data_IF_778342388675
#
_entry.id   IF_778342388675
#
_cell.length_a   1.000
_cell.length_b   1.000
_cell.length_c   1.000
_cell.angle_alpha   90.00
_cell.angle_beta   90.00
_cell.angle_gamma   90.00
#
_symmetry.space_group_name_H-M   'P 1'
#
loop_
_entity.id
_entity.type
_entity.pdbx_description
1 polymer ?
#
# COMPACT_ATOMS: atom_id res chain seq x y z
N UNK A 1 -10.30 25.98 -29.30
CA UNK A 1 -10.26 24.87 -28.42
C UNK A 1 -9.29 23.59 -29.03
N UNK A 2 -8.19 23.54 -28.63
CA UNK A 2 -7.89 22.34 -29.45
C UNK A 2 -7.97 20.88 -28.46
N UNK A 3 -8.79 20.25 -28.99
CA UNK A 3 -8.67 18.85 -28.44
C UNK A 3 -7.28 18.14 -28.60
N UNK A 4 -6.95 17.73 -27.59
CA UNK A 4 -5.47 17.63 -27.70
C UNK A 4 -6.12 15.76 -26.98
N UNK A 5 -5.64 15.19 -27.90
CA UNK A 5 -5.89 13.86 -28.58
C UNK A 5 -4.41 13.43 -28.10
N UNK A 6 -5.02 12.00 -27.28
CA UNK A 6 -3.00 11.62 -26.85
C UNK A 6 -2.41 10.62 -28.32
N UNK A 7 -1.16 10.84 -28.09
CA UNK A 7 -0.47 10.42 -29.52
C UNK A 7 -0.74 8.95 -29.66
N UNK A 8 -0.30 8.47 -30.92
CA UNK A 8 -0.61 6.86 -30.67
C UNK A 8 0.04 6.43 -30.07
N UNK A 9 1.43 6.87 -29.91
CA UNK A 9 2.18 5.83 -28.46
C UNK A 9 2.03 6.02 -27.73
N UNK A 10 1.12 6.84 -26.97
CA UNK A 10 0.49 7.11 -25.16
C UNK A 10 -0.97 6.60 -25.52
N UNK A 11 -1.68 6.07 -26.53
CA UNK A 11 -2.84 5.39 -26.73
C UNK A 11 -2.36 3.61 -26.64
N UNK A 12 -1.06 3.79 -26.92
CA UNK A 12 -0.67 1.92 -27.06
C UNK A 12 0.18 1.95 -25.57
N UNK A 13 0.73 2.98 -25.26
CA UNK A 13 0.97 2.85 -23.55
C UNK A 13 -0.02 2.63 -22.81
N UNK A 14 -1.28 3.27 -22.67
CA UNK A 14 -2.52 3.19 -21.99
C UNK A 14 -3.28 1.59 -22.41
N UNK A 15 -3.23 1.53 -23.67
CA UNK A 15 -3.97 0.08 -23.82
C UNK A 15 -2.82 -1.41 -23.35
N UNK A 16 -1.44 -0.70 -22.84
CA UNK A 16 -1.11 -1.78 -22.63
C UNK A 16 -1.04 -1.83 -21.32
N UNK A 17 -0.92 -0.85 -20.40
CA UNK A 17 -1.22 -0.67 -19.39
C UNK A 17 -2.60 -1.05 -18.65
N UNK A 18 -3.86 -0.99 -19.77
CA UNK A 18 -5.39 -1.80 -19.58
C UNK A 18 -5.06 -3.22 -19.26
N UNK A 19 -4.31 -3.48 -20.74
CA UNK A 19 -4.13 -5.13 -20.87
C UNK A 19 -3.34 -5.45 -19.50
N UNK A 20 -2.30 -4.97 -19.15
CA UNK A 20 -1.71 -5.53 -17.75
C UNK A 20 -2.21 -5.40 -16.84
N UNK A 21 -3.43 -4.32 -16.31
CA UNK A 21 -4.19 -4.02 -15.59
C UNK A 21 -5.41 -5.38 -15.10
N UNK A 22 -5.25 -5.54 -16.41
CA UNK A 22 -6.78 -6.91 -16.64
C UNK A 22 -5.78 -8.21 -16.12
N UNK A 23 -4.77 -8.51 -16.88
CA UNK A 23 -4.00 -9.28 -16.40
C UNK A 23 -3.70 -9.82 -14.84
N UNK A 24 -3.35 -8.74 -14.40
CA UNK A 24 -2.94 -8.61 -13.17
C UNK A 24 -4.44 -9.23 -11.98
N UNK A 25 -5.55 -8.19 -12.46
CA UNK A 25 -6.69 -8.57 -11.76
C UNK A 25 -6.90 -10.00 -11.94
N UNK A 26 -6.82 -10.57 -13.02
CA UNK A 26 -7.22 -12.14 -13.11
C UNK A 26 -6.21 -13.28 -12.40
N UNK A 27 -4.80 -12.61 -12.01
CA UNK A 27 -4.02 -13.58 -11.90
C UNK A 27 -4.50 -13.44 -10.00
N UNK A 28 -4.42 -11.87 -9.20
CA UNK A 28 -5.11 -11.97 -8.38
C UNK A 28 -6.19 -12.23 -8.18
N UNK A 29 -7.37 -12.61 -9.08
CA UNK A 29 -8.86 -13.19 -8.37
C UNK A 29 -8.04 -15.05 -8.44
N UNK A 30 -7.71 -15.73 -9.63
CA UNK A 30 -7.05 -16.75 -9.38
C UNK A 30 -6.36 -17.11 -7.96
N UNK A 31 -5.48 -16.83 -7.75
CA UNK A 31 -4.20 -16.50 -6.68
C UNK A 31 -5.19 -16.46 -5.23
N UNK A 32 -6.28 -16.05 -5.45
CA UNK A 32 -7.15 -15.87 -4.46
C UNK A 32 -8.32 -17.00 -4.17
N UNK A 33 -8.59 -17.16 -5.65
CA UNK A 33 -9.57 -18.59 -5.55
C UNK A 33 -8.48 -19.85 -4.67
N UNK A 34 -7.30 -20.01 -5.38
CA UNK A 34 -6.46 -20.86 -5.24
C UNK A 34 -6.78 -21.54 -3.44
N UNK A 35 -6.13 -20.11 -3.26
CA UNK A 35 -5.53 -19.41 -1.43
C UNK A 35 -6.49 -20.23 -0.88
N UNK A 36 -7.77 -19.64 -1.34
CA UNK A 36 -9.09 -20.04 -0.03
C UNK A 36 -9.72 -21.40 -0.61
N UNK A 37 -9.09 -22.17 -1.58
CA UNK A 37 -9.98 -23.42 -2.20
C UNK A 37 -8.48 -24.47 -1.28
N UNK A 38 -7.33 -23.81 -0.53
CA UNK A 38 -6.41 -24.96 -0.11
C UNK A 38 -6.59 -24.30 1.03
N UNK A 39 -7.56 -23.38 1.83
CA UNK A 39 -7.33 -22.70 3.37
C UNK A 39 -6.63 -22.38 4.03
N UNK A 40 -5.80 -21.93 2.91
CA UNK A 40 -4.89 -20.52 3.43
C UNK A 40 -5.16 -19.39 3.70
N UNK A 41 -5.11 -19.32 5.28
CA UNK A 41 -5.21 -17.87 5.92
C UNK A 41 -4.56 -16.88 5.67
N UNK A 42 -5.26 -15.38 5.24
CA UNK A 42 -4.18 -14.48 5.21
C UNK A 42 -3.41 -14.49 3.93
N UNK A 43 -3.52 -15.37 2.76
CA UNK A 43 -2.51 -15.41 1.03
C UNK A 43 -3.03 -14.38 0.70
N UNK A 44 -3.70 -13.69 0.31
CA UNK A 44 -4.29 -12.28 -0.65
C UNK A 44 -3.48 -11.45 0.32
N UNK A 45 -3.56 -10.92 1.75
CA UNK A 45 -2.85 -10.20 2.36
C UNK A 45 -1.35 -10.55 2.19
N UNK A 46 -0.96 -11.41 2.52
CA UNK A 46 0.34 -11.54 1.85
C UNK A 46 1.14 -11.34 0.91
N UNK A 47 -0.07 -11.52 -0.63
CA UNK A 47 0.08 -11.19 -2.05
C UNK A 47 0.70 -9.71 -2.33
N UNK A 48 -0.34 -8.95 -1.36
CA UNK A 48 -0.23 -7.57 -1.56
C UNK A 48 1.12 -6.72 -0.47
N UNK A 49 1.55 -7.36 0.33
CA UNK A 49 2.41 -7.33 1.17
C UNK A 49 3.54 -7.65 0.34
N UNK A 50 4.04 -8.56 -0.26
CA UNK A 50 4.84 -8.42 -1.74
C UNK A 50 5.31 -7.82 -2.52
N UNK A 51 3.77 -7.29 -3.44
CA UNK A 51 4.06 -6.94 -4.31
C UNK A 51 3.87 -4.94 -3.64
N UNK A 52 3.25 -5.01 -2.97
CA UNK A 52 3.83 -3.15 -2.19
C UNK A 52 5.37 -2.88 -1.61
N UNK A 53 6.08 -4.37 -1.02
CA UNK A 53 7.35 -4.20 -0.78
C UNK A 53 8.10 -3.91 -1.84
N UNK A 54 8.44 -4.91 -3.40
CA UNK A 54 8.90 -4.90 -4.28
C UNK A 54 8.93 -3.46 -5.03
N UNK A 55 7.28 -2.90 -4.81
CA UNK A 55 7.33 -1.51 -6.13
C UNK A 55 8.17 -1.18 -5.28
N UNK A 56 7.86 -0.86 -4.18
CA UNK A 56 8.86 0.17 -3.32
C UNK A 56 10.23 -0.26 -2.61
N UNK A 57 10.40 -0.86 -3.33
CA UNK A 57 12.40 -1.10 -2.80
C UNK A 57 12.74 -1.86 -1.41
N UNK A 58 11.87 -2.34 -0.77
CA UNK A 58 12.15 -1.98 0.80
C UNK A 58 12.27 -3.37 0.95
N UNK A 59 12.40 -4.91 0.16
CA UNK A 59 13.34 -5.73 0.47
C UNK A 59 13.80 -6.38 -1.01
N UNK A 60 14.83 -7.02 -0.62
CA UNK A 60 16.11 -7.53 -2.31
C UNK A 60 15.23 -7.97 -3.12
N UNK A 61 15.33 -8.14 -4.38
CA UNK A 61 14.50 -8.65 -5.38
C UNK A 61 14.46 -10.34 -5.09
N UNK A 62 15.36 -11.23 -4.76
CA UNK A 62 15.53 -12.21 -4.45
C UNK A 62 14.65 -13.05 -3.50
N UNK A 63 14.23 -11.84 -2.19
CA UNK A 63 13.46 -11.81 -1.07
C UNK A 63 11.86 -11.68 -1.70
N UNK A 64 12.10 -11.22 -2.94
CA UNK A 64 10.40 -11.03 -3.43
C UNK A 64 10.18 -12.18 -4.18
N UNK A 65 11.29 -12.86 -4.92
CA UNK A 65 10.98 -14.03 -5.88
C UNK A 65 11.23 -15.31 -5.08
N UNK A 66 11.52 -14.98 -4.15
CA UNK A 66 11.16 -16.33 -2.60
C UNK A 66 9.98 -16.35 -2.13
N UNK A 67 9.75 -14.81 -1.88
CA UNK A 67 8.01 -14.88 -1.21
C UNK A 67 7.25 -14.79 -2.53
N UNK A 68 7.06 -14.88 -3.21
CA UNK A 68 6.39 -14.99 -4.48
C UNK A 68 6.08 -16.49 -4.49
N UNK A 69 7.59 -16.91 -4.75
CA UNK A 69 7.38 -18.92 -4.92
C UNK A 69 6.63 -19.24 -3.67
N UNK A 70 6.70 -18.65 -2.93
CA UNK A 70 6.26 -20.16 -1.46
C UNK A 70 4.90 -19.90 -1.58
N UNK A 71 4.23 -18.25 -2.18
CA UNK A 71 3.15 -18.15 -2.34
C UNK A 71 2.12 -18.78 -3.19
N UNK A 72 2.68 -18.96 -4.31
CA UNK A 72 2.54 -19.99 -5.67
C UNK A 72 2.56 -21.54 -4.93
N UNK A 73 3.65 -21.41 -4.71
CA UNK A 73 3.62 -22.85 -4.11
C UNK A 73 2.48 -23.33 -3.28
N UNK A 74 1.82 -22.87 -1.96
CA UNK A 74 0.84 -22.91 -1.50
C UNK A 74 -0.61 -22.54 -2.06
N UNK A 75 -0.46 -22.06 -3.56
CA UNK A 75 -2.06 -22.13 -4.11
C UNK A 75 -2.16 -23.39 -4.94
N UNK A 76 -1.06 -23.91 -5.20
CA UNK A 76 -0.27 -25.87 -5.98
C UNK A 76 -1.45 -25.29 -7.31
N UNK A 77 -1.15 -24.09 -8.21
CA UNK A 77 -1.34 -23.83 -9.36
C UNK A 77 -0.43 -23.97 -10.30
N UNK A 78 0.04 -24.79 -11.29
CA UNK A 78 1.13 -24.67 -12.44
C UNK A 78 0.77 -23.55 -13.07
N UNK A 79 -0.99 -23.30 -13.87
CA UNK A 79 -0.99 -22.23 -14.41
C UNK A 79 -1.24 -21.08 -14.04
N UNK A 80 -1.52 -20.48 -12.76
CA UNK A 80 -1.09 -19.38 -11.86
C UNK A 80 0.70 -18.85 -12.13
N UNK A 81 1.20 -19.88 -11.36
CA UNK A 81 3.17 -20.29 -11.66
C UNK A 81 3.30 -19.65 -12.81
N UNK A 82 3.00 -20.40 -13.76
CA UNK A 82 4.14 -20.33 -15.02
C UNK A 82 3.32 -18.58 -15.77
N UNK A 83 2.33 -18.21 -15.53
CA UNK A 83 1.91 -16.31 -15.80
C UNK A 83 2.95 -15.46 -15.23
N UNK A 84 4.02 -15.88 -14.00
CA UNK A 84 4.85 -14.93 -13.72
C UNK A 84 6.09 -15.79 -13.65
N UNK A 85 6.58 -16.98 -14.50
CA UNK A 85 7.74 -17.79 -14.24
C UNK A 85 8.86 -17.02 -14.72
N UNK A 86 8.78 -15.98 -15.82
CA UNK A 86 9.89 -15.24 -16.15
C UNK A 86 10.47 -14.07 -15.23
N UNK A 87 9.64 -14.03 -13.99
CA UNK A 87 10.36 -13.69 -12.86
C UNK A 87 10.71 -14.82 -12.02
N UNK A 88 9.96 -15.70 -11.90
CA UNK A 88 10.28 -16.88 -10.65
C UNK A 88 11.76 -17.38 -11.01
N UNK A 89 12.08 -17.72 -12.28
CA UNK A 89 12.75 -18.93 -12.54
C UNK A 89 14.11 -17.71 -13.42
N UNK A 90 13.99 -16.65 -12.76
CA UNK A 90 15.30 -15.59 -13.19
C UNK A 90 16.53 -16.13 -13.02
N UNK A 91 17.63 -16.03 -12.91
CA UNK A 91 18.70 -16.04 -12.43
C UNK A 91 19.24 -14.16 -11.61
N UNK A 92 19.29 -14.29 -10.86
CA UNK A 92 19.44 -13.11 -9.64
C UNK A 92 21.01 -13.04 -9.45
N UNK A 93 22.03 -13.69 -9.97
CA UNK A 93 23.32 -13.09 -9.86
C UNK A 93 24.02 -12.05 -10.17
N UNK A 94 23.14 -11.35 -11.09
CA UNK A 94 23.79 -9.82 -11.55
C UNK A 94 22.93 -8.68 -11.61
N UNK A 95 23.63 -7.77 -11.24
CA UNK A 95 22.19 -6.66 -11.82
C UNK A 95 21.70 -6.61 -13.04
N UNK A 96 21.95 -6.83 -14.21
CA UNK A 96 21.36 -6.69 -15.09
C UNK A 96 20.44 -8.10 -15.27
N UNK A 97 20.50 -9.11 -14.64
CA UNK A 97 19.17 -10.17 -14.79
C UNK A 97 18.21 -9.76 -13.64
N UNK A 98 18.73 -8.89 -12.25
CA UNK A 98 17.74 -8.46 -11.66
C UNK A 98 17.08 -7.58 -12.05
N UNK A 99 17.57 -6.60 -13.04
CA UNK A 99 16.96 -5.84 -13.73
C UNK A 99 15.60 -6.07 -14.71
N UNK A 100 16.10 -6.88 -15.10
CA UNK A 100 15.58 -8.30 -16.40
C UNK A 100 14.49 -8.56 -15.53
N UNK A 101 14.54 -9.38 -14.21
CA UNK A 101 13.43 -9.91 -13.81
C UNK A 101 12.66 -8.73 -13.12
N UNK A 102 13.23 -7.45 -12.32
CA UNK A 102 12.21 -6.43 -11.85
C UNK A 102 11.55 -5.84 -12.73
N UNK A 103 11.74 -5.71 -14.38
CA UNK A 103 11.01 -5.25 -15.16
C UNK A 103 9.89 -6.09 -15.81
N UNK A 104 10.13 -7.74 -16.07
CA UNK A 104 8.93 -8.17 -16.19
C UNK A 104 8.25 -8.28 -14.88
N UNK A 105 8.10 -8.13 -13.97
CA UNK A 105 7.41 -8.04 -12.86
C UNK A 105 6.35 -6.70 -12.85
N UNK A 106 7.22 -5.77 -13.26
CA UNK A 106 6.41 -4.34 -13.36
C UNK A 106 5.70 -4.56 -14.50
N UNK A 107 6.34 -4.96 -15.64
CA UNK A 107 5.16 -4.92 -16.98
C UNK A 107 4.29 -5.73 -16.43
N UNK A 108 4.02 -7.05 -16.00
CA UNK A 108 3.12 -8.24 -14.90
C UNK A 108 1.90 -7.35 -14.79
N UNK A 109 2.48 -6.74 -13.92
CA UNK A 109 1.55 -6.17 -12.71
C UNK A 109 1.39 -4.58 -13.44
N UNK A 110 1.78 -3.98 -14.61
CA UNK A 110 1.31 -2.98 -15.42
C UNK A 110 2.43 -1.77 -14.57
N UNK A 111 2.96 -2.17 -14.27
CA UNK A 111 3.99 -0.98 -13.67
C UNK A 111 5.30 -0.54 -14.61
N UNK A 112 5.35 0.71 -14.38
CA UNK A 112 6.26 1.23 -15.37
C UNK A 112 8.15 1.22 -14.82
N UNK A 113 7.85 0.96 -13.62
CA UNK A 113 9.31 0.42 -12.54
C UNK A 113 9.29 0.78 -11.31
N UNK A 114 9.81 -0.21 -10.23
CA UNK A 114 9.92 -0.01 -8.93
C UNK A 114 10.77 1.39 -8.56
N UNK A 115 10.44 2.14 -7.56
CA UNK A 115 11.19 3.25 -6.73
C UNK A 115 11.24 2.91 -4.99
N UNK A 116 12.50 3.50 -4.76
CA UNK A 116 12.69 2.96 -3.33
C UNK A 116 12.02 4.53 -2.70
N UNK A 117 10.92 4.14 -1.52
CA UNK A 117 10.57 4.43 -0.34
C UNK A 117 11.12 5.35 0.26
N UNK A 118 11.11 6.98 -0.02
CA UNK A 118 11.83 8.17 0.70
C UNK A 118 11.77 7.63 2.30
N UNK A 119 12.81 7.87 3.11
CA UNK A 119 12.81 7.97 4.42
C UNK A 119 11.42 8.33 4.98
N UNK A 120 10.18 9.58 4.46
CA UNK A 120 9.28 9.92 4.83
C UNK A 120 8.32 9.42 4.98
N UNK A 121 8.29 8.58 3.53
CA UNK A 121 7.85 7.70 3.08
C UNK A 121 7.60 6.10 3.35
N UNK A 122 8.29 5.82 4.44
CA UNK A 122 8.64 4.96 4.70
C UNK A 122 7.99 5.05 6.21
N UNK A 123 8.00 6.13 6.87
CA UNK A 123 7.59 6.60 8.29
C UNK A 123 6.01 7.10 8.03
N UNK A 124 5.60 7.51 6.79
CA UNK A 124 4.00 7.56 6.83
C UNK A 124 3.08 6.22 6.62
N UNK A 125 3.81 5.40 5.86
CA UNK A 125 3.12 3.87 5.53
C UNK A 125 3.37 3.43 6.96
N UNK A 126 4.56 3.16 7.25
CA UNK A 126 4.69 2.25 8.81
C UNK A 126 3.59 2.72 9.70
N UNK A 127 3.40 4.65 10.19
CA UNK A 127 2.69 5.17 10.86
C UNK A 127 1.12 4.72 10.37
N UNK A 128 0.73 4.81 9.30
CA UNK A 128 -1.06 3.70 8.65
C UNK A 128 -0.77 2.78 8.83
N UNK A 129 0.17 1.66 8.52
CA UNK A 129 -0.13 0.23 9.54
C UNK A 129 -0.14 0.47 10.72
N UNK A 130 0.80 0.75 11.56
CA UNK A 130 0.38 0.80 12.89
C UNK A 130 -0.90 1.12 13.59
N UNK A 131 -1.78 2.40 12.93
CA UNK A 131 -2.80 2.60 13.35
C UNK A 131 -4.16 1.43 12.84
N UNK A 132 -3.98 0.92 12.19
CA UNK A 132 -4.90 -0.02 10.66
C UNK A 132 -4.81 -1.18 11.81
N UNK A 133 -3.64 -1.45 11.88
CA UNK A 133 -3.22 -2.81 13.37
C UNK A 133 -3.93 -2.62 14.65
N UNK A 134 -4.06 -1.24 15.06
CA UNK A 134 -4.21 -1.10 16.47
C UNK A 134 -5.99 -0.87 16.67
N UNK A 135 -6.63 -0.50 15.59
CA UNK A 135 -8.02 -0.48 15.14
C UNK A 135 -8.53 -1.29 14.99
N UNK A 136 -8.07 -2.74 13.85
CA UNK A 136 -8.00 -3.90 13.96
C UNK A 136 -8.25 -4.73 15.04
N UNK A 137 -7.14 -4.18 15.79
CA UNK A 137 -6.81 -5.49 17.50
C UNK A 137 -8.13 -4.69 18.82
N UNK A 138 -8.30 -3.39 18.38
CA UNK A 138 -9.47 -3.02 18.94
C UNK A 138 -10.56 -3.02 18.62
N UNK A 139 -11.75 -2.44 17.59
CA UNK A 139 -12.85 -2.56 17.19
C UNK A 139 -12.64 -3.62 16.00
N UNK A 140 -12.27 -4.63 15.17
CA UNK A 140 -12.56 -5.52 14.80
C UNK A 140 -13.30 -7.01 14.72
N UNK A 141 -13.81 -7.04 15.96
CA UNK A 141 -14.85 -7.96 16.16
C UNK A 141 -16.01 -7.64 16.28
N UNK A 142 -16.96 -8.32 16.00
CA UNK A 142 -18.50 -7.95 15.46
C UNK A 142 -19.40 -6.93 16.15
N UNK A 143 -19.22 -7.10 17.74
CA UNK A 143 -19.99 -6.22 18.57
C UNK A 143 -19.19 -4.42 18.31
N UNK A 144 -18.20 -4.20 17.90
CA UNK A 144 -17.56 -3.01 17.27
C UNK A 144 -17.72 -2.40 16.22
N UNK A 145 -18.02 -3.38 15.09
CA UNK A 145 -17.86 -3.23 13.81
C UNK A 145 -18.45 -1.99 13.20
N UNK A 146 -19.32 -1.34 13.48
CA UNK A 146 -20.23 -0.18 12.65
C UNK A 146 -18.79 1.09 13.50
N UNK A 147 -18.30 1.51 14.55
CA UNK A 147 -17.04 2.14 15.14
C UNK A 147 -15.68 1.70 14.07
N UNK A 148 -15.24 0.48 13.69
CA UNK A 148 -14.50 0.13 12.90
C UNK A 148 -14.59 0.44 11.34
N UNK A 149 -15.93 0.12 11.10
CA UNK A 149 -16.14 0.84 9.53
C UNK A 149 -16.07 2.47 9.64
N UNK A 150 -16.93 3.34 10.47
CA UNK A 150 -16.66 4.87 10.34
C UNK A 150 -15.53 5.25 10.75
N UNK A 151 -14.20 4.48 11.16
CA UNK A 151 -12.95 5.04 11.04
C UNK A 151 -12.26 4.72 9.98
N UNK A 152 -12.44 3.35 9.54
CA UNK A 152 -11.71 3.06 8.37
C UNK A 152 -11.75 3.99 6.63
N UNK A 153 -13.74 4.14 7.08
CA UNK A 153 -14.12 5.12 5.92
C UNK A 153 -13.48 6.67 6.22
N UNK A 154 -13.15 6.89 7.13
CA UNK A 154 -12.31 8.51 7.22
C UNK A 154 -11.12 8.09 6.96
N UNK A 155 -10.58 7.39 7.66
CA UNK A 155 -9.11 7.11 7.66
C UNK A 155 -8.67 7.20 6.36
N UNK A 156 -9.12 6.39 5.46
CA UNK A 156 -8.49 5.81 4.37
C UNK A 156 -9.26 6.26 3.67
N UNK A 157 -10.47 6.78 3.29
CA UNK A 157 -11.14 7.61 1.94
C UNK A 157 -10.98 8.70 1.83
N UNK A 158 -10.57 9.40 2.95
CA UNK A 158 -10.00 11.08 2.93
C UNK A 158 -8.71 11.57 3.27
N UNK A 159 -8.57 12.75 2.14
CA UNK A 159 -6.77 12.95 2.69
C UNK A 159 -6.78 13.39 4.58
N UNK A 160 -5.62 13.12 4.53
CA UNK A 160 -5.62 13.09 5.81
C UNK A 160 -5.13 14.70 6.64
N UNK A 161 -5.73 15.75 6.01
CA UNK A 161 -5.11 16.55 5.75
C UNK A 161 -5.84 17.69 6.31
N UNK A 162 -6.79 17.38 6.18
CA UNK A 162 -7.94 18.84 6.64
C UNK A 162 -8.18 18.89 8.27
N UNK A 163 -8.09 19.72 8.97
CA UNK A 163 -8.17 20.20 10.75
C UNK A 163 -9.99 19.52 10.62
N UNK A 164 -10.48 19.14 10.09
CA UNK A 164 -12.13 18.82 10.14
C UNK A 164 -12.35 17.28 10.29
N UNK A 165 -11.22 16.96 9.22
CA UNK A 165 -11.19 15.65 9.24
C UNK A 165 -9.88 14.98 10.34
N UNK A 166 -9.07 15.51 10.48
CA UNK A 166 -8.44 15.21 11.49
C UNK A 166 -9.43 15.46 13.02
N UNK A 167 -10.33 16.17 13.39
CA UNK A 167 -11.62 16.57 14.48
C UNK A 167 -12.73 14.85 14.11
N UNK A 168 -12.63 15.13 13.16
CA UNK A 168 -13.78 13.29 12.90
C UNK A 168 -13.02 12.58 13.65
N UNK A 169 -11.60 12.54 12.62
CA UNK A 169 -11.16 10.70 13.72
C UNK A 169 -10.86 10.91 15.11
N UNK A 170 -10.60 11.67 15.53
CA UNK A 170 -10.57 12.19 17.05
C UNK A 170 -11.38 11.82 17.65
N UNK A 171 -12.93 12.25 17.13
CA UNK A 171 -13.94 12.30 17.95
C UNK A 171 -14.40 10.61 17.84
N UNK A 172 -14.01 9.99 16.52
CA UNK A 172 -14.58 8.21 16.88
C UNK A 172 -13.13 7.70 17.79
N UNK A 173 -12.22 8.35 17.84
CA UNK A 173 -11.22 7.67 19.14
C UNK A 173 -11.19 7.72 20.39
N UNK A 174 -12.46 9.02 20.85
CA UNK A 174 -12.05 9.20 21.89
C UNK A 174 -11.80 8.12 23.14
N UNK A 175 -11.22 8.23 23.83
CA UNK A 175 -10.96 7.26 25.55
C UNK A 175 -10.36 6.17 24.53
N UNK A 176 -9.50 6.10 23.17
CA UNK A 176 -8.48 5.20 23.02
C UNK A 176 -7.47 5.71 22.75
N UNK A 177 -6.47 5.56 24.18
CA UNK A 177 -5.54 6.28 24.28
C UNK A 177 -4.43 5.79 23.31
N UNK A 178 -4.08 4.10 22.58
CA UNK A 178 -3.14 3.76 21.64
C UNK A 178 -3.82 4.41 20.45
N UNK A 179 -4.80 4.67 19.91
CA UNK A 179 -5.31 5.08 18.58
C UNK A 179 -4.84 6.74 18.59
N UNK A 180 -5.33 7.27 19.56
CA UNK A 180 -5.01 8.82 19.55
C UNK A 180 -3.70 8.91 19.50
N UNK A 181 -2.67 8.14 20.42
CA UNK A 181 -1.40 8.85 20.64
C UNK A 181 -0.44 8.14 18.78
N UNK A 182 -1.00 7.55 18.02
CA UNK A 182 -0.66 7.23 16.58
C UNK A 182 -1.32 7.75 15.46
N UNK A 183 -2.43 8.56 15.41
CA UNK A 183 -3.03 9.29 15.04
C UNK A 183 -2.11 10.38 14.88
N UNK A 184 -1.82 11.15 16.38
CA UNK A 184 -1.19 12.67 16.52
C UNK A 184 0.07 12.30 15.90
N UNK A 185 1.12 11.03 16.19
CA UNK A 185 2.25 10.83 15.15
C UNK A 185 2.34 11.02 13.89
N UNK A 186 1.13 10.46 13.44
CA UNK A 186 0.80 10.00 11.77
C UNK A 186 1.00 11.52 11.34
N UNK A 187 0.11 12.51 11.99
CA UNK A 187 -0.44 13.84 11.23
C UNK A 187 0.49 13.94 11.43
N UNK A 188 1.68 14.07 12.17
CA UNK A 188 3.06 15.01 12.29
C UNK A 188 4.17 14.52 10.71
N UNK A 189 4.09 13.47 10.74
CA UNK A 189 4.82 13.03 9.02
C UNK A 189 3.74 13.54 8.00
N UNK A 190 2.33 13.55 7.98
CA UNK A 190 1.44 14.39 6.84
C UNK A 190 1.93 15.73 7.15
N UNK A 191 2.36 16.61 7.65
CA UNK A 191 2.27 18.06 7.72
C UNK A 191 3.83 18.04 7.48
N UNK A 192 4.68 17.32 7.59
CA UNK A 192 6.09 17.35 6.99
C UNK A 192 6.16 16.88 5.57
N UNK A 193 4.96 15.95 5.26
CA UNK A 193 5.53 15.82 3.42
C UNK A 193 4.62 16.70 3.09
N UNK A 194 3.56 17.70 3.53
CA UNK A 194 3.12 18.79 3.20
C UNK A 194 4.11 20.52 3.09
N UNK A 195 5.04 20.07 3.86
CA UNK A 195 5.97 21.09 4.38
C UNK A 195 7.19 21.78 2.87
N UNK A 196 6.60 21.70 2.06
CA UNK A 196 7.32 22.35 0.15
C UNK A 196 6.51 23.04 -0.20
N UNK A 197 5.68 23.85 0.82
CA UNK A 197 4.77 24.85 0.45
C UNK A 197 4.58 25.94 1.60
N UNK A 198 5.41 26.14 2.29
CA UNK A 198 5.27 27.17 3.20
C UNK A 198 5.77 28.49 2.86
N UNK A 199 5.62 29.66 1.99
CA UNK A 199 6.08 30.81 2.23
C UNK A 199 6.56 30.93 3.14
N UNK A 200 8.25 32.03 2.97
CA UNK A 200 8.76 32.17 3.70
C UNK A 200 8.82 32.91 5.19
N UNK A 201 9.17 32.31 6.08
CA UNK A 201 8.72 33.70 7.07
C UNK A 201 8.00 33.22 8.39
N UNK A 202 6.79 32.18 8.34
CA UNK A 202 6.38 31.72 9.51
C UNK A 202 6.41 30.22 9.59
N UNK A 203 7.34 30.08 11.35
CA UNK A 203 7.37 28.59 11.77
C UNK A 203 5.93 27.68 11.73
N UNK A 204 5.99 25.98 11.07
CA UNK A 204 4.35 25.84 11.44
C UNK A 204 3.96 26.07 12.78
N UNK A 205 2.66 26.42 13.04
CA UNK A 205 1.52 26.70 13.69
C UNK A 205 2.16 24.95 14.11
N UNK A 206 2.72 24.54 14.71
CA UNK A 206 2.38 22.69 15.47
C UNK A 206 0.58 22.72 16.35
N UNK A 207 0.01 22.40 15.35
CA UNK A 207 -1.46 22.18 15.87
C UNK A 207 -0.92 21.40 17.43
N UNK A 208 -1.06 21.98 18.70
CA UNK A 208 -0.86 21.54 20.25
C UNK A 208 -1.23 20.53 19.82
N UNK A 209 -0.85 19.37 20.10
CA UNK A 209 -1.69 18.21 20.80
C UNK A 209 -1.87 18.16 22.29
N UNK A 210 -2.75 18.95 22.90
CA UNK A 210 -3.19 19.73 24.19
C UNK A 210 -3.10 18.39 24.85
N UNK A 211 -2.62 17.84 25.78
CA UNK A 211 -2.91 17.34 27.40
C UNK A 211 -4.50 16.33 27.37
N UNK A 212 -3.84 15.28 27.97
CA UNK A 212 -4.93 14.52 28.07
C UNK A 212 -5.63 15.41 29.53
N UNK A 213 -7.57 14.99 29.15
CA UNK A 213 -8.28 15.55 29.96
C UNK A 213 -8.14 14.68 31.41
N UNK A 214 -7.24 15.45 32.41
CA UNK A 214 -8.85 15.29 33.94
C UNK A 214 -9.48 16.21 34.40
N UNK A 215 -10.39 15.01 34.12
CA UNK A 215 -11.30 15.18 35.62
C UNK A 215 -12.14 14.20 35.49
#
# INVERSE_FOLDING_TARGET
MGEIYATPQEWREWELQGEALERAAEFEEGLTARLKGNSVEGGLEKFHEIVVAFGAEDVPIEETQSALRRLLDLASDDALRSQVAGFLDAPLETEHDKKAASTFLCRFFGKTATRPRSPLSREWWSGKEAIMQAVGRRWGNMDEIGKFRDFMREFIMRPPDSEEHRRKLRAIVVGEEEIENLLCEHWKICDMRQGVSFGQGQPPTVGRCATPFKE
#
